data_IF_389258851804
#
_entry.id   IF_389258851804
#
_cell.length_a   1.000
_cell.length_b   1.000
_cell.length_c   1.000
_cell.angle_alpha   90.00
_cell.angle_beta   90.00
_cell.angle_gamma   90.00
#
_symmetry.space_group_name_H-M   'P 1'
#
loop_
_entity.id
_entity.type
_entity.pdbx_description
1 polymer ?
#
# COMPACT_ATOMS: atom_id res chain seq x y z
N UNK A 1 -9.50 11.54 18.39
CA UNK A 1 -10.64 12.64 19.06
C UNK A 1 -12.16 12.51 17.88
N UNK A 2 -11.45 12.57 16.65
CA UNK A 2 -12.63 12.01 15.40
C UNK A 2 -13.71 11.14 15.75
N UNK A 3 -12.76 9.99 16.51
CA UNK A 3 -14.04 8.68 16.53
C UNK A 3 -14.97 8.81 17.31
N UNK A 4 -15.05 9.30 18.54
CA UNK A 4 -16.18 9.45 19.15
C UNK A 4 -17.60 9.71 18.67
N UNK A 5 -17.27 10.66 17.98
CA UNK A 5 -18.47 11.57 17.16
C UNK A 5 -18.98 10.26 15.95
N UNK A 6 -17.92 9.74 15.30
CA UNK A 6 -18.39 8.71 14.04
C UNK A 6 -19.47 7.77 14.85
N UNK A 7 -19.24 7.02 15.86
CA UNK A 7 -19.80 6.04 16.43
C UNK A 7 -21.05 6.77 16.84
N UNK A 8 -21.79 7.86 17.26
CA UNK A 8 -22.87 8.33 16.88
C UNK A 8 -23.49 8.41 15.47
N UNK A 9 -22.99 9.01 14.59
CA UNK A 9 -23.27 9.01 12.94
C UNK A 9 -23.16 7.77 12.86
N UNK A 10 -22.52 6.50 12.79
CA UNK A 10 -22.57 5.02 12.12
C UNK A 10 -23.90 4.64 12.82
N UNK A 11 -24.53 4.76 14.30
CA UNK A 11 -25.61 4.36 14.75
C UNK A 11 -26.67 4.70 14.20
N UNK A 12 -26.94 6.41 13.70
CA UNK A 12 -27.84 6.74 13.19
C UNK A 12 -27.71 6.44 11.68
N UNK A 13 -26.70 6.33 10.87
CA UNK A 13 -27.55 5.86 9.61
C UNK A 13 -27.48 4.44 9.40
N UNK A 14 -27.19 3.43 10.12
CA UNK A 14 -27.52 1.82 10.46
C UNK A 14 -28.86 1.67 10.85
N UNK A 15 -29.58 2.56 11.42
CA UNK A 15 -31.02 2.70 11.87
C UNK A 15 -31.95 3.23 10.87
N UNK A 16 -31.29 4.18 10.20
CA UNK A 16 -31.82 4.65 8.92
C UNK A 16 -31.48 3.57 7.80
N UNK A 17 -31.09 3.28 7.56
CA UNK A 17 -31.10 2.19 6.28
C UNK A 17 -31.56 1.23 6.82
N UNK A 18 -31.88 0.53 7.98
CA UNK A 18 -32.66 -0.58 8.14
C UNK A 18 -33.87 0.04 8.21
N UNK A 19 -34.48 1.00 8.77
CA UNK A 19 -35.55 1.51 8.81
C UNK A 19 -36.09 1.60 7.12
N UNK A 20 -35.24 2.18 5.98
CA UNK A 20 -35.12 2.43 4.67
C UNK A 20 -35.84 1.22 4.10
N UNK A 21 -35.27 -0.13 4.61
CA UNK A 21 -35.02 -1.23 3.76
C UNK A 21 -36.36 -2.09 4.31
N UNK A 22 -37.14 -2.02 5.70
CA UNK A 22 -38.29 -2.15 6.15
C UNK A 22 -39.39 -1.59 5.53
N UNK A 23 -39.35 -0.74 5.19
CA UNK A 23 -40.11 0.48 4.22
C UNK A 23 -40.08 -0.27 2.99
N UNK A 24 -39.30 -0.40 2.37
CA UNK A 24 -39.29 -0.61 0.99
C UNK A 24 -38.76 0.25 -0.36
N UNK A 25 -38.09 1.43 0.94
CA UNK A 25 -37.44 2.45 -0.32
C UNK A 25 -36.22 1.88 -0.82
N UNK A 26 -35.49 0.94 0.30
CA UNK A 26 -34.30 0.81 -0.59
C UNK A 26 -34.32 -0.73 -0.80
N UNK A 27 -33.74 -1.31 -1.91
CA UNK A 27 -33.57 -2.83 -2.22
C UNK A 27 -32.99 -3.77 -1.49
N UNK A 28 -31.77 -3.42 -1.25
CA UNK A 28 -31.08 -4.32 -0.44
C UNK A 28 -30.29 -4.84 -1.69
N UNK A 29 -30.44 -5.01 -2.58
CA UNK A 29 -29.72 -6.18 -3.67
C UNK A 29 -28.71 -5.57 -4.54
N UNK A 30 -28.47 -4.06 -4.19
CA UNK A 30 -27.43 -3.59 -5.42
C UNK A 30 -26.80 -2.41 -4.75
N UNK A 31 -25.34 -2.41 -4.30
CA UNK A 31 -24.66 -1.38 -3.63
C UNK A 31 -23.86 -0.39 -4.52
N UNK A 32 -23.88 0.33 -5.00
CA UNK A 32 -23.08 1.58 -5.45
C UNK A 32 -21.96 1.86 -4.66
N UNK A 33 -20.88 1.53 -4.69
CA UNK A 33 -19.40 1.90 -3.98
C UNK A 33 -18.46 2.93 -4.32
N UNK A 34 -17.95 4.28 -3.83
CA UNK A 34 -17.51 5.32 -4.35
C UNK A 34 -16.08 5.76 -3.46
N UNK A 35 -15.31 6.11 -3.60
CA UNK A 35 -14.26 7.33 -2.77
C UNK A 35 -14.15 8.41 -3.13
N UNK A 36 -14.14 8.67 -1.77
CA UNK A 36 -13.70 10.59 -1.91
C UNK A 36 -12.37 10.90 -1.23
N UNK A 37 -12.12 11.60 -1.46
CA UNK A 37 -10.55 11.96 -0.66
C UNK A 37 -10.93 13.66 0.09
N UNK A 38 -11.00 13.28 1.27
CA UNK A 38 -11.20 15.06 2.16
C UNK A 38 -9.76 15.10 2.79
N UNK A 39 -9.23 16.47 2.28
CA UNK A 39 -8.02 16.90 3.03
C UNK A 39 -8.70 17.78 3.92
N UNK A 40 -7.12 17.49 4.74
CA UNK A 40 -7.36 18.12 6.38
C UNK A 40 -7.21 19.26 6.12
N UNK A 41 -7.11 20.27 7.80
CA UNK A 41 -6.73 21.39 7.73
C UNK A 41 -5.26 21.36 8.36
N UNK A 42 -4.43 20.01 8.51
CA UNK A 42 -3.13 19.95 8.49
C UNK A 42 -2.42 20.16 7.48
N UNK A 43 -1.45 20.60 8.32
CA UNK A 43 -0.45 21.63 7.51
C UNK A 43 0.61 20.75 6.66
N UNK A 44 0.72 20.90 5.21
CA UNK A 44 0.65 20.14 4.56
C UNK A 44 2.35 19.80 3.69
N UNK A 45 2.90 20.68 4.89
CA UNK A 45 4.89 20.66 4.79
C UNK A 45 4.84 20.28 5.64
N UNK A 46 4.73 19.95 6.72
CA UNK A 46 4.77 18.98 8.07
C UNK A 46 4.47 17.38 7.88
N UNK A 47 5.28 16.81 7.00
CA UNK A 47 5.58 15.66 6.48
C UNK A 47 6.20 14.80 7.24
N UNK A 48 5.71 12.96 7.69
CA UNK A 48 6.71 12.01 8.15
C UNK A 48 6.61 10.88 7.54
N UNK A 49 7.40 10.76 6.42
CA UNK A 49 7.61 9.39 5.08
C UNK A 49 8.54 8.52 6.12
N UNK A 50 7.71 7.23 5.92
CA UNK A 50 8.28 6.07 7.11
C UNK A 50 8.90 5.11 6.07
N UNK A 51 9.42 5.36 5.01
CA UNK A 51 11.01 4.76 3.92
C UNK A 51 11.77 5.65 4.45
N UNK A 52 11.94 6.99 4.67
CA UNK A 52 12.99 7.80 5.42
C UNK A 52 13.31 8.00 6.67
N UNK A 53 12.00 8.03 7.41
CA UNK A 53 12.21 7.25 8.85
C UNK A 53 12.96 6.51 9.13
N UNK A 54 12.65 5.02 8.66
CA UNK A 54 13.64 3.11 8.09
C UNK A 54 15.06 3.98 8.01
N UNK A 55 15.06 4.06 6.95
CA UNK A 55 16.36 4.92 6.31
C UNK A 55 17.47 5.37 7.70
N UNK A 56 17.04 6.18 8.04
CA UNK A 56 17.71 7.21 9.14
C UNK A 56 17.88 6.60 10.02
N UNK A 57 16.85 5.53 10.49
CA UNK A 57 16.69 4.54 11.87
C UNK A 57 18.10 3.42 11.42
N UNK A 58 18.01 3.15 10.29
CA UNK A 58 19.16 1.90 9.87
C UNK A 58 20.68 2.63 10.15
N UNK A 59 20.74 3.68 9.10
CA UNK A 59 22.02 4.26 9.50
C UNK A 59 22.33 4.61 10.72
N UNK A 60 21.46 5.43 11.70
CA UNK A 60 21.83 5.65 13.37
C UNK A 60 21.85 4.23 13.85
N UNK A 61 21.61 2.94 13.71
CA UNK A 61 21.73 1.88 14.10
C UNK A 61 22.94 1.68 13.98
N UNK A 62 23.84 1.87 12.70
CA UNK A 62 25.41 1.58 12.27
C UNK A 62 26.05 2.30 13.11
N UNK A 63 26.00 3.55 13.23
CA UNK A 63 26.74 4.26 14.22
C UNK A 63 27.00 4.00 15.51
N UNK A 64 25.65 3.55 15.82
CA UNK A 64 25.19 3.21 17.50
C UNK A 64 26.29 1.80 17.80
N UNK A 65 26.14 1.00 16.39
CA UNK A 65 27.53 0.13 16.51
C UNK A 65 29.14 0.10 16.67
N UNK A 66 29.00 1.08 15.50
CA UNK A 66 30.43 1.47 15.61
C UNK A 66 30.85 2.28 16.93
N UNK A 67 29.97 2.95 17.73
CA UNK A 67 29.97 4.12 19.48
C UNK A 67 30.62 2.65 20.22
N UNK A 68 29.61 1.12 19.99
CA UNK A 68 29.87 0.06 21.23
C UNK A 68 30.87 -0.07 20.83
N UNK A 69 31.12 -0.49 19.38
CA UNK A 69 32.98 -0.94 19.36
C UNK A 69 34.10 -0.21 20.12
N UNK A 70 33.76 1.43 19.64
CA UNK A 70 34.67 2.17 20.43
C UNK A 70 34.81 2.22 21.70
N UNK A 71 33.27 1.68 22.82
CA UNK A 71 33.41 1.91 23.98
C UNK A 71 34.16 0.65 24.38
N UNK A 72 34.33 -0.35 23.41
CA UNK A 72 34.71 -1.87 23.98
C UNK A 72 36.28 -1.67 24.33
N UNK A 73 36.68 -0.70 22.91
CA UNK A 73 38.27 -0.22 22.96
C UNK A 73 38.94 0.55 23.78
N UNK A 74 38.11 1.41 24.23
CA UNK A 74 38.39 2.53 25.25
C UNK A 74 38.46 2.17 26.41
N UNK A 75 37.36 1.13 26.49
CA UNK A 75 36.89 1.01 28.64
C UNK A 75 36.58 -0.11 28.93
N UNK A 76 37.20 -1.04 27.83
CA UNK A 76 36.60 -2.36 27.95
C UNK A 76 35.23 -3.42 27.90
N UNK A 77 34.27 -2.04 27.98
CA UNK A 77 32.97 -2.15 28.15
C UNK A 77 32.18 -3.35 26.83
N UNK A 78 31.94 -4.86 27.07
CA UNK A 78 31.39 -5.14 25.82
C UNK A 78 30.03 -5.32 26.59
N UNK A 79 29.55 -5.12 24.84
CA UNK A 79 27.77 -5.61 24.98
C UNK A 79 27.31 -5.96 23.64
N UNK A 80 27.30 -7.41 23.69
CA UNK A 80 26.83 -8.60 23.29
C UNK A 80 25.47 -8.27 22.48
N UNK A 81 25.44 -8.27 21.22
CA UNK A 81 24.22 -8.11 20.78
C UNK A 81 24.43 -9.00 19.05
N UNK A 82 23.17 -10.13 18.08
CA UNK A 82 23.17 -10.67 17.68
C UNK A 82 23.24 -9.72 16.14
N UNK A 83 22.75 -10.29 14.87
CA UNK A 83 22.77 -9.57 14.13
C UNK A 83 22.41 -7.71 14.07
N UNK A 84 21.74 -7.52 14.85
CA UNK A 84 21.13 -5.68 14.97
C UNK A 84 21.35 -5.67 15.97
N UNK A 85 21.69 -4.52 16.41
CA UNK A 85 21.78 -3.65 17.51
C UNK A 85 20.24 -3.07 18.02
N UNK A 86 19.86 -3.12 19.47
CA UNK A 86 18.27 -2.81 19.84
C UNK A 86 18.24 -2.32 21.07
N UNK A 87 17.55 -1.41 21.31
CA UNK A 87 17.11 -0.18 21.86
C UNK A 87 17.54 -0.72 23.35
N UNK A 88 17.69 -1.96 24.22
CA UNK A 88 17.75 -2.50 24.64
C UNK A 88 19.44 -2.68 25.27
N UNK A 89 20.33 -3.13 23.85
CA UNK A 89 21.53 -2.81 24.37
C UNK A 89 22.69 -1.26 24.45
N UNK A 90 21.43 -0.46 23.45
CA UNK A 90 22.04 1.22 23.96
C UNK A 90 21.30 1.42 24.91
N UNK A 91 20.51 0.97 25.80
CA UNK A 91 20.81 1.48 27.36
C UNK A 91 21.54 0.71 28.33
N UNK A 92 21.83 -0.70 27.82
CA UNK A 92 23.01 -1.20 28.53
C UNK A 92 24.22 -0.59 28.58
N UNK A 93 24.59 -0.32 27.61
CA UNK A 93 25.79 0.77 27.14
C UNK A 93 25.99 2.03 28.24
N UNK A 94 24.87 2.48 27.87
CA UNK A 94 24.34 4.42 28.60
C UNK A 94 24.72 3.55 30.32
N UNK A 95 24.13 2.61 31.07
CA UNK A 95 24.13 1.79 32.28
C UNK A 95 25.51 1.76 32.39
N UNK A 96 26.33 1.57 31.78
CA UNK A 96 28.08 0.71 31.95
C UNK A 96 28.87 1.92 31.62
N UNK A 97 28.58 2.80 30.75
CA UNK A 97 29.30 4.68 30.95
C UNK A 97 28.92 5.06 32.25
N UNK A 98 27.35 5.24 32.88
CA UNK A 98 27.20 5.97 33.74
C UNK A 98 27.91 5.47 35.37
N UNK A 99 28.19 4.32 35.06
CA UNK A 99 29.01 3.51 35.90
C UNK A 99 30.54 4.04 36.31
N UNK A 100 30.69 3.83 34.78
CA UNK A 100 32.24 4.48 34.99
C UNK A 100 32.78 5.57 35.20
N UNK A 101 31.75 6.70 34.76
CA UNK A 101 31.49 7.62 35.38
C UNK A 101 31.99 8.17 36.50
N UNK A 102 30.67 6.92 37.72
CA UNK A 102 30.79 7.24 38.99
C UNK A 102 32.28 6.68 39.69
N UNK A 103 32.79 5.79 39.20
CA UNK A 103 34.05 5.17 39.23
C UNK A 103 35.26 5.83 39.05
N UNK A 104 35.26 6.89 38.18
CA UNK A 104 36.22 7.31 38.38
C UNK A 104 35.94 8.98 38.09
N UNK A 105 35.10 9.37 39.14
CA UNK A 105 34.65 10.78 39.52
C UNK A 105 34.71 11.57 38.67
N UNK A 106 34.35 11.56 37.24
CA UNK A 106 34.43 12.47 36.30
C UNK A 106 33.29 13.52 36.69
N UNK A 107 33.54 14.54 36.51
CA UNK A 107 32.59 15.90 36.60
C UNK A 107 32.39 16.64 35.22
N UNK A 108 31.35 16.54 34.80
CA UNK A 108 31.08 16.49 33.26
C UNK A 108 31.19 18.35 33.49
N UNK A 109 32.30 18.67 32.26
CA UNK A 109 32.23 20.51 31.96
C UNK A 109 31.43 20.48 30.88
N UNK A 110 30.79 21.68 30.93
CA UNK A 110 30.19 22.67 30.02
C UNK A 110 30.46 24.02 29.83
N UNK A 111 30.43 24.26 28.34
CA UNK A 111 30.50 25.65 28.22
C UNK A 111 31.85 25.97 27.16
N UNK A 112 32.16 26.89 26.31
CA UNK A 112 33.38 27.14 25.57
C UNK A 112 34.73 27.29 25.98
N UNK A 113 35.72 26.54 25.57
CA UNK A 113 36.65 26.63 25.54
C UNK A 113 37.07 25.78 26.73
N UNK A 114 36.07 24.68 27.47
CA UNK A 114 36.48 23.55 28.03
C UNK A 114 36.77 22.60 27.31
N UNK A 115 38.06 21.78 27.89
CA UNK A 115 38.35 20.04 27.12
C UNK A 115 37.25 18.84 27.73
N UNK A 116 36.27 18.53 26.70
CA UNK A 116 35.45 17.50 27.42
C UNK A 116 36.61 16.30 27.46
N UNK A 117 36.20 15.39 28.89
CA UNK A 117 36.68 13.95 28.36
C UNK A 117 36.56 13.23 27.38
N UNK A 118 37.29 11.70 26.90
CA UNK A 118 36.20 11.03 25.98
C UNK A 118 35.45 10.72 26.03
N UNK A 119 35.41 10.13 28.00
CA UNK A 119 33.96 9.73 28.36
C UNK A 119 33.15 10.38 28.49
N UNK A 120 32.77 11.29 28.73
CA UNK A 120 31.82 12.68 28.36
C UNK A 120 31.43 13.06 27.03
N UNK A 121 32.45 12.44 26.24
CA UNK A 121 31.71 12.72 24.33
C UNK A 121 31.09 11.67 23.86
N UNK A 122 31.85 10.66 24.56
CA UNK A 122 31.28 8.93 24.11
C UNK A 122 29.40 9.42 24.66
N UNK A 123 29.36 9.68 26.46
CA UNK A 123 27.86 9.61 26.97
C UNK A 123 27.33 10.80 26.09
N UNK A 124 27.33 12.03 25.79
CA UNK A 124 26.60 12.93 25.28
C UNK A 124 26.49 12.58 23.81
N UNK A 125 27.40 11.29 23.17
CA UNK A 125 26.78 11.11 21.73
C UNK A 125 25.95 10.03 22.08
N UNK A 126 26.27 8.83 22.96
CA UNK A 126 25.03 7.95 23.47
C UNK A 126 23.55 8.44 23.57
N UNK A 127 23.55 9.81 24.38
CA UNK A 127 22.56 10.23 24.74
C UNK A 127 21.26 10.69 23.85
N UNK A 128 22.35 11.85 22.57
CA UNK A 128 21.75 12.00 21.35
C UNK A 128 21.22 10.81 20.46
N UNK A 129 21.60 9.57 20.21
CA UNK A 129 21.31 8.33 19.77
C UNK A 129 20.61 7.92 20.06
N UNK A 130 20.31 7.83 21.69
CA UNK A 130 19.32 7.25 22.07
C UNK A 130 18.40 7.74 22.20
N UNK A 131 17.77 9.14 21.83
CA UNK A 131 16.70 10.40 21.84
C UNK A 131 16.02 10.26 20.32
N UNK A 132 17.41 9.77 19.53
CA UNK A 132 16.88 10.04 18.01
C UNK A 132 16.68 8.60 17.70
N UNK A 133 16.85 7.04 18.44
CA UNK A 133 16.23 6.00 18.36
C UNK A 133 14.94 6.34 19.16
N UNK A 134 14.26 6.75 19.60
CA UNK A 134 13.64 7.03 20.02
C UNK A 134 12.36 7.61 19.33
N UNK A 135 12.43 8.57 19.03
CA UNK A 135 12.27 9.44 18.07
C UNK A 135 11.28 8.73 16.81
N UNK A 136 12.40 7.81 16.55
CA UNK A 136 11.94 7.40 15.19
C UNK A 136 11.21 5.98 15.45
N UNK A 137 11.48 5.45 16.81
CA UNK A 137 10.60 4.52 16.94
C UNK A 137 9.29 4.91 17.02
N UNK A 138 8.90 6.13 18.08
CA UNK A 138 7.80 6.75 18.08
C UNK A 138 7.12 7.06 16.81
N UNK A 139 7.81 7.52 15.95
CA UNK A 139 7.42 7.72 14.37
C UNK A 139 7.14 6.66 13.82
N UNK A 140 7.82 5.83 13.74
CA UNK A 140 7.38 4.50 12.64
C UNK A 140 6.43 3.95 13.93
N UNK A 141 5.38 3.95 15.01
CA UNK A 141 4.60 3.11 15.96
C UNK A 141 3.74 4.29 15.31
N UNK A 142 3.50 5.40 15.32
CA UNK A 142 1.88 6.40 14.72
C UNK A 142 1.84 5.97 13.28
N UNK A 143 3.40 5.82 12.54
CA UNK A 143 3.01 5.19 10.89
C UNK A 143 2.25 4.06 10.54
N UNK A 144 1.93 3.04 11.50
CA UNK A 144 1.68 1.87 11.52
C UNK A 144 1.54 1.13 10.14
N UNK A 145 0.91 0.53 9.37
CA UNK A 145 1.28 0.18 8.33
C UNK A 145 0.85 1.43 6.70
N UNK A 146 0.87 2.66 7.71
CA UNK A 146 0.65 3.76 6.40
C UNK A 146 1.54 4.06 5.94
N UNK A 147 2.57 4.70 4.63
CA UNK A 147 2.96 4.73 4.60
C UNK A 147 3.66 6.47 5.07
N UNK A 148 3.09 7.39 5.50
CA UNK A 148 3.04 8.76 5.81
C UNK A 148 1.71 9.24 7.15
N UNK A 149 2.25 10.30 7.43
CA UNK A 149 1.23 11.13 8.46
C UNK A 149 2.00 12.13 8.50
N UNK A 150 0.91 13.19 8.95
CA UNK A 150 1.13 14.93 9.32
C UNK A 150 1.37 14.69 10.55
N UNK A 151 2.72 15.74 10.81
CA UNK A 151 3.09 15.93 12.04
C UNK A 151 1.97 16.56 13.07
N UNK A 152 0.90 17.20 12.46
CA UNK A 152 -0.27 18.28 13.23
C UNK A 152 -1.55 17.35 13.08
N UNK A 153 -1.91 16.35 12.20
CA UNK A 153 -2.73 15.45 11.96
C UNK A 153 -1.70 14.22 12.53
N UNK A 154 -1.75 13.21 13.08
CA UNK A 154 -0.88 12.12 13.05
C UNK A 154 -1.83 11.08 12.50
N UNK A 155 -3.37 11.19 12.39
CA UNK A 155 -4.19 9.76 11.81
C UNK A 155 -4.42 10.45 10.11
N UNK A 156 -4.55 11.42 10.06
CA UNK A 156 -3.89 12.14 8.26
C UNK A 156 -2.92 11.14 7.60
N UNK A 157 -3.27 10.82 6.48
CA UNK A 157 -2.28 10.17 5.32
C UNK A 157 -1.72 11.35 4.40
N UNK A 158 -0.78 10.84 4.17
CA UNK A 158 -0.51 11.88 2.76
C UNK A 158 -0.94 11.51 1.47
N UNK A 159 -1.49 11.26 0.88
CA UNK A 159 -2.76 11.17 -0.79
C UNK A 159 -2.58 12.17 -1.69
N UNK A 160 -2.86 11.54 -2.85
CA UNK A 160 -3.02 11.84 -4.31
C UNK A 160 -4.53 12.65 -4.15
N UNK A 161 -4.75 13.60 -4.39
CA UNK A 161 -6.23 14.56 -4.46
C UNK A 161 -6.51 14.23 -5.94
N UNK A 162 -8.39 14.40 -5.98
CA UNK A 162 -8.90 14.33 -7.31
C UNK A 162 -8.87 15.33 -7.86
N UNK A 163 -9.06 16.27 -7.57
CA UNK A 163 -9.11 17.96 -7.65
C UNK A 163 -7.38 18.41 -7.41
N UNK A 164 -6.67 18.23 -8.33
CA UNK A 164 -5.27 18.84 -8.27
C UNK A 164 -5.12 20.00 -9.49
N UNK A 165 -5.80 21.30 -9.11
CA UNK A 165 -5.82 22.31 -9.97
C UNK A 165 -4.35 22.84 -10.84
N UNK A 166 -3.61 22.81 -9.63
CA UNK A 166 -2.07 23.09 -10.50
C UNK A 166 -1.76 21.69 -11.19
N UNK A 167 -2.23 20.79 -11.05
CA UNK A 167 -1.13 19.55 -12.06
C UNK A 167 -0.12 19.24 -11.98
N UNK A 168 -0.10 20.01 -10.53
CA UNK A 168 1.53 19.01 -10.31
C UNK A 168 1.62 17.99 -9.04
N UNK A 169 0.91 17.43 -9.11
CA UNK A 169 0.64 15.98 -8.27
C UNK A 169 0.66 15.93 -6.79
N UNK A 170 0.81 17.27 -6.35
CA UNK A 170 1.10 17.33 -5.13
C UNK A 170 0.44 16.28 -3.57
N UNK A 171 0.74 16.24 -2.96
CA UNK A 171 0.65 15.35 -2.20
C UNK A 171 0.09 16.27 -0.72
N UNK A 172 -1.43 15.82 -0.40
CA UNK A 172 -1.99 16.43 0.85
C UNK A 172 -2.19 15.72 1.96
N UNK A 173 -2.27 15.88 2.93
CA UNK A 173 -2.92 15.30 4.26
C UNK A 173 -4.31 15.07 4.04
N UNK A 174 -5.06 14.06 3.90
CA UNK A 174 -6.15 13.77 3.59
C UNK A 174 -7.11 12.40 4.51
N UNK A 175 -7.70 12.17 4.27
CA UNK A 175 -8.51 10.86 4.41
C UNK A 175 -9.39 10.55 3.62
N UNK A 176 -9.79 8.88 3.17
CA UNK A 176 -10.48 8.41 2.45
C UNK A 176 -11.54 8.12 2.59
N UNK A 177 -12.81 8.68 2.44
CA UNK A 177 -14.08 8.61 2.91
C UNK A 177 -14.85 7.14 1.32
N UNK A 178 -15.30 6.34 1.92
CA UNK A 178 -16.14 5.08 1.07
C UNK A 178 -17.59 6.00 1.64
N UNK A 179 -18.27 5.43 0.27
CA UNK A 179 -20.14 6.01 0.37
C UNK A 179 -20.20 4.61 0.03
N UNK A 180 -21.16 4.23 0.43
CA UNK A 180 -22.34 2.96 -0.54
C UNK A 180 -24.05 4.10 -0.31
N UNK A 181 -24.49 3.71 -2.12
CA UNK A 181 -25.64 4.10 -1.92
C UNK A 181 -26.47 3.06 -2.59
N UNK A 182 -27.85 3.04 -2.11
CA UNK A 182 -28.92 2.17 -2.92
C UNK A 182 -30.04 3.43 -2.82
N UNK A 183 -30.16 3.18 -3.99
CA UNK A 183 -31.90 3.85 -4.40
C UNK A 183 -31.73 5.86 -3.93
N UNK A 184 -30.34 5.76 -4.53
CA UNK A 184 -30.38 7.89 -3.87
C UNK A 184 -30.00 7.91 -2.58
N UNK A 185 -30.08 6.93 -1.68
CA UNK A 185 -29.75 7.11 -0.01
C UNK A 185 -28.35 6.36 0.36
N UNK A 186 -27.68 6.99 0.81
CA UNK A 186 -26.50 6.63 1.33
C UNK A 186 -26.63 5.70 2.40
N UNK A 187 -26.24 4.86 2.53
CA UNK A 187 -26.67 3.41 3.25
C UNK A 187 -25.43 3.33 4.13
N UNK A 188 -24.38 3.55 4.02
CA UNK A 188 -22.75 3.15 4.73
C UNK A 188 -21.51 4.40 4.49
N UNK A 189 -21.16 4.25 5.52
CA UNK A 189 -19.61 5.18 5.33
C UNK A 189 -18.88 4.74 6.27
N UNK A 190 -17.75 5.23 5.74
CA UNK A 190 -16.64 4.72 6.30
C UNK A 190 -15.40 5.82 5.86
N UNK A 191 -14.62 5.94 7.09
CA UNK A 191 -13.57 6.99 7.00
C UNK A 191 -12.03 6.35 7.03
N UNK A 192 -11.11 6.06 6.27
CA UNK A 192 -9.71 5.20 6.55
C UNK A 192 -8.67 6.65 6.07
N UNK A 193 -7.64 5.73 6.20
CA UNK A 193 -6.01 6.54 6.11
C UNK A 193 -5.78 5.92 4.70
N UNK A 194 -6.60 5.32 4.21
CA UNK A 194 -5.88 4.32 2.93
C UNK A 194 -5.93 4.90 1.68
N UNK A 195 -4.92 5.49 1.11
CA UNK A 195 -4.87 6.26 -0.24
C UNK A 195 -5.36 5.50 -1.07
N UNK A 196 -5.44 4.48 -0.91
CA UNK A 196 -6.04 4.30 -2.15
C UNK A 196 -7.38 2.75 -2.39
N UNK A 197 -8.53 2.69 -3.20
CA UNK A 197 -9.40 2.54 -3.05
C UNK A 197 -9.74 0.93 -3.22
N UNK A 198 -8.75 -0.23 -3.26
CA UNK A 198 -8.20 -1.26 -3.77
C UNK A 198 -8.42 -2.03 -2.37
N UNK A 199 -7.75 -1.38 -1.11
CA UNK A 199 -7.57 -2.24 0.03
C UNK A 199 -9.11 -1.53 1.28
N UNK A 200 -10.04 -0.56 0.23
CA UNK A 200 -11.22 -0.37 1.71
C UNK A 200 -12.67 -1.38 1.24
N UNK A 201 -12.73 -1.74 -0.35
CA UNK A 201 -13.93 -2.00 -0.43
C UNK A 201 -14.00 -3.40 1.15
N UNK A 202 -12.90 -4.36 1.13
CA UNK A 202 -13.52 -5.86 1.69
C UNK A 202 -13.77 -5.18 3.31
N UNK A 203 -12.79 -4.01 3.83
CA UNK A 203 -13.47 -3.85 5.29
C UNK A 203 -14.77 -2.97 5.02
N UNK A 204 -15.36 -2.22 3.75
CA UNK A 204 -17.04 -1.69 3.91
C UNK A 204 -17.86 -2.91 4.08
N UNK A 205 -17.51 -3.22 2.40
CA UNK A 205 -18.06 -4.95 2.77
C UNK A 205 -18.63 -5.10 3.89
N UNK A 206 -17.62 -5.91 5.11
CA UNK A 206 -17.70 -6.51 6.11
C UNK A 206 -18.26 -5.64 7.13
N UNK A 207 -18.09 -4.46 7.42
CA UNK A 207 -19.06 -3.71 8.03
C UNK A 207 -20.40 -3.06 7.69
N UNK A 208 -20.78 -3.60 6.61
CA UNK A 208 -21.58 -3.34 6.46
C UNK A 208 -23.08 -4.59 6.43
N UNK A 209 -21.97 -6.08 6.27
CA UNK A 209 -22.65 -7.06 6.25
C UNK A 209 -22.84 -7.09 8.16
N UNK A 210 -22.23 -6.62 8.96
CA UNK A 210 -22.10 -6.67 10.40
C UNK A 210 -23.33 -5.50 11.10
N UNK A 211 -23.44 -4.68 10.37
CA UNK A 211 -24.42 -3.19 10.94
C UNK A 211 -25.65 -3.26 10.29
N UNK A 212 -25.98 -3.92 8.87
CA UNK A 212 -27.36 -3.73 8.22
C UNK A 212 -27.78 -5.14 8.25
N UNK A 213 -29.33 -5.24 8.17
CA UNK A 213 -29.87 -6.11 8.55
C UNK A 213 -29.95 -7.27 7.38
N UNK A 214 -29.26 -6.62 6.04
CA UNK A 214 -29.68 -7.48 4.48
C UNK A 214 -28.25 -7.29 4.06
N UNK A 215 -27.88 -8.10 2.93
CA UNK A 215 -26.64 -8.41 2.28
C UNK A 215 -26.94 -8.12 1.07
N UNK A 216 -26.24 -7.22 0.46
CA UNK A 216 -26.09 -6.74 -0.80
C UNK A 216 -25.38 -7.94 -1.74
N UNK A 217 -25.76 -8.07 -2.85
CA UNK A 217 -25.67 -9.22 -3.74
C UNK A 217 -24.84 -8.81 -4.88
N UNK A 218 -25.39 -7.23 -5.75
CA UNK A 218 -24.40 -6.87 -6.54
C UNK A 218 -23.42 -5.43 -5.62
N UNK A 219 -22.19 -5.74 -6.07
CA UNK A 219 -21.50 -4.82 -5.73
C UNK A 219 -21.06 -3.90 -7.12
N UNK A 220 -21.46 -2.58 -6.98
CA UNK A 220 -21.27 -1.72 -8.26
C UNK A 220 -20.05 -1.02 -7.52
N UNK A 221 -18.72 -0.87 -8.80
CA UNK A 221 -18.09 -0.36 -7.64
C UNK A 221 -16.79 0.38 -9.09
N UNK A 222 -16.02 1.15 -8.75
CA UNK A 222 -15.38 2.00 -10.25
C UNK A 222 -13.58 1.05 -10.26
N UNK A 223 -13.52 1.24 -11.44
CA UNK A 223 -11.72 0.77 -11.33
C UNK A 223 -10.76 0.94 -10.74
N UNK A 224 -11.25 1.73 -9.47
CA UNK A 224 -10.09 2.04 -8.30
C UNK A 224 -9.86 0.27 -7.48
N UNK A 225 -10.89 -0.02 -7.47
CA UNK A 225 -11.71 -0.90 -6.70
C UNK A 225 -10.96 -2.58 -7.18
N UNK A 226 -10.60 -2.87 -8.31
CA UNK A 226 -10.34 -3.71 -8.93
C UNK A 226 -9.06 -4.47 -8.66
N UNK A 227 -9.18 -5.62 -8.07
CA UNK A 227 -8.38 -6.56 -7.31
C UNK A 227 -8.72 -8.28 -7.35
N UNK A 228 -7.46 -8.61 -7.33
CA UNK A 228 -7.25 -10.26 -7.38
C UNK A 228 -8.02 -10.46 -6.27
N UNK A 229 -7.37 -9.82 -5.26
CA UNK A 229 -8.28 -9.95 -3.74
C UNK A 229 -9.77 -9.64 -3.35
N UNK A 230 -10.32 -8.47 -3.71
CA UNK A 230 -11.61 -8.26 -4.18
C UNK A 230 -12.68 -8.56 -4.89
N UNK A 231 -12.13 -9.71 -6.20
CA UNK A 231 -13.00 -10.53 -6.83
C UNK A 231 -13.01 -11.85 -6.33
N UNK A 232 -12.15 -12.33 -5.43
CA UNK A 232 -11.77 -13.84 -4.94
C UNK A 232 -12.90 -13.63 -3.32
N UNK A 233 -12.76 -12.63 -2.78
CA UNK A 233 -13.60 -12.07 -1.32
C UNK A 233 -15.27 -12.30 -1.98
N UNK A 234 -15.71 -11.38 -2.80
CA UNK A 234 -16.85 -11.03 -3.43
C UNK A 234 -17.51 -12.69 -3.96
N UNK A 235 -16.43 -13.51 -4.70
CA UNK A 235 -16.77 -14.98 -5.20
C UNK A 235 -17.36 -15.54 -4.09
N UNK A 236 -16.30 -15.69 -3.07
CA UNK A 236 -16.37 -16.76 -1.54
C UNK A 236 -17.40 -15.98 -0.86
N UNK A 237 -18.04 -14.56 -1.04
CA UNK A 237 -19.16 -14.19 -0.24
C UNK A 237 -20.50 -14.49 -1.32
N UNK A 238 -20.57 -15.43 -1.96
CA UNK A 238 -21.79 -15.26 -3.24
C UNK A 238 -22.22 -13.73 -3.30
N UNK A 239 -20.97 -12.97 -3.93
CA UNK A 239 -21.61 -11.68 -4.09
C UNK A 239 -21.10 -11.13 -5.95
N UNK A 240 -22.28 -10.51 -6.63
CA UNK A 240 -21.36 -10.64 -8.06
C UNK A 240 -21.04 -8.83 -7.55
N UNK A 241 -19.63 -9.21 -8.77
CA UNK A 241 -19.05 -7.95 -9.00
C UNK A 241 -19.32 -7.33 -10.05
N UNK A 242 -19.80 -6.14 -10.01
CA UNK A 242 -19.83 -5.11 -11.56
C UNK A 242 -18.46 -3.90 -10.93
N UNK A 243 -17.37 -4.25 -11.50
CA UNK A 243 -16.18 -3.34 -11.04
C UNK A 243 -15.82 -3.20 -12.41
N UNK A 244 -15.42 -1.86 -13.14
CA UNK A 244 -15.01 -1.27 -14.36
C UNK A 244 -13.63 -1.73 -14.02
N UNK A 245 -13.59 -3.11 -15.08
CA UNK A 245 -11.47 -3.15 -15.23
C UNK A 245 -10.74 -1.84 -15.42
N UNK A 246 -9.53 -1.56 -14.89
CA UNK A 246 -8.74 -0.66 -15.07
C UNK A 246 -8.18 -0.48 -16.53
N UNK A 247 -8.38 -1.90 -17.31
CA UNK A 247 -7.59 -1.26 -18.45
C UNK A 247 -8.78 -1.27 -19.54
N UNK A 248 -10.40 -1.01 -19.35
CA UNK A 248 -11.51 -1.07 -20.23
C UNK A 248 -11.21 0.27 -21.28
N UNK A 249 -11.23 1.44 -20.60
CA UNK A 249 -11.02 2.36 -21.35
C UNK A 249 -9.57 2.86 -22.69
N UNK A 250 -8.39 2.07 -21.95
CA UNK A 250 -7.47 2.13 -22.68
C UNK A 250 -7.48 0.88 -23.29
N UNK A 251 -8.01 -0.31 -23.24
CA UNK A 251 -8.35 -1.21 -24.30
C UNK A 251 -8.64 -1.01 -25.53
N UNK A 252 -9.58 0.07 -25.50
CA UNK A 252 -10.37 0.24 -27.10
C UNK A 252 -8.82 0.82 -27.42
N UNK A 253 -8.03 1.76 -27.29
CA UNK A 253 -7.44 2.62 -28.04
C UNK A 253 -6.14 2.02 -28.88
N UNK A 254 -6.03 2.32 -30.06
CA UNK A 254 -5.26 1.58 -31.43
C UNK A 254 -3.77 1.63 -30.65
N UNK A 255 -3.05 2.15 -29.56
CA UNK A 255 -1.86 2.12 -29.23
C UNK A 255 -2.04 1.04 -27.89
N UNK A 256 -2.72 0.80 -27.28
CA UNK A 256 -2.93 -0.43 -26.56
C UNK A 256 -2.95 -1.82 -27.67
N UNK A 257 -3.99 -1.88 -28.73
CA UNK A 257 -4.13 -2.88 -30.00
C UNK A 257 -2.98 -3.46 -30.55
N UNK A 258 -2.24 -2.34 -30.87
CA UNK A 258 -0.83 -2.45 -31.64
C UNK A 258 0.32 -2.75 -30.53
N UNK A 259 0.33 -2.56 -28.95
CA UNK A 259 1.24 -2.93 -28.25
C UNK A 259 1.80 -4.30 -28.12
N UNK A 260 2.87 -4.75 -29.22
CA UNK A 260 3.18 -6.55 -29.08
C UNK A 260 3.94 -6.64 -27.97
N UNK A 261 4.11 -6.20 -27.18
CA UNK A 261 4.62 -6.88 -25.73
C UNK A 261 3.54 -6.72 -24.56
N UNK A 262 2.41 -6.83 -24.68
CA UNK A 262 1.17 -7.18 -23.99
C UNK A 262 1.03 -8.46 -24.34
N UNK A 263 0.18 -8.82 -22.79
CA UNK A 263 -0.06 -10.37 -23.39
C UNK A 263 -1.49 -10.24 -24.16
N UNK A 264 -2.64 -9.69 -23.86
CA UNK A 264 -3.48 -9.63 -24.89
C UNK A 264 -3.77 -9.75 -26.19
N UNK A 265 -2.34 -9.33 -26.50
CA UNK A 265 -2.06 -9.56 -27.70
C UNK A 265 -0.64 -10.47 -28.41
N UNK A 266 -1.04 -11.49 -27.64
CA UNK A 266 -0.54 -12.89 -28.03
C UNK A 266 -0.78 -13.74 -28.29
N UNK A 267 -0.65 -14.61 -28.51
CA UNK A 267 -1.42 -16.06 -29.17
C UNK A 267 -1.50 -17.07 -28.05
N UNK A 268 -2.31 -17.52 -27.62
CA UNK A 268 -2.04 -18.56 -26.70
C UNK A 268 -2.33 -19.73 -26.73
N UNK A 269 -1.34 -20.82 -26.52
CA UNK A 269 -1.53 -22.51 -26.91
C UNK A 269 -1.49 -22.80 -25.81
N UNK A 270 -2.55 -23.66 -25.91
CA UNK A 270 -3.40 -24.38 -24.20
C UNK A 270 -2.84 -25.61 -24.76
N UNK A 271 -2.15 -26.42 -25.77
CA UNK A 271 -1.58 -27.88 -25.40
C UNK A 271 -0.07 -27.48 -25.19
N UNK A 272 0.58 -26.36 -25.11
CA UNK A 272 2.36 -26.47 -24.62
C UNK A 272 2.30 -25.27 -23.34
N UNK A 273 1.08 -24.94 -23.27
CA UNK A 273 0.57 -23.92 -21.75
C UNK A 273 1.69 -23.11 -22.08
N UNK A 274 1.90 -22.20 -23.62
CA UNK A 274 2.73 -21.35 -23.87
C UNK A 274 2.28 -19.90 -24.40
N UNK A 275 2.61 -18.77 -24.43
CA UNK A 275 2.64 -17.63 -25.64
C UNK A 275 3.37 -17.76 -26.75
N UNK A 276 2.37 -17.25 -27.83
CA UNK A 276 3.51 -17.03 -28.84
C UNK A 276 3.57 -15.49 -29.18
N UNK A 277 4.76 -14.95 -29.19
CA UNK A 277 5.28 -13.41 -29.78
C UNK A 277 5.25 -12.82 -31.06
N UNK A 278 5.16 -11.99 -31.48
CA UNK A 278 5.07 -11.18 -32.36
C UNK A 278 6.37 -12.05 -33.55
N UNK A 279 7.47 -12.33 -32.97
CA UNK A 279 7.87 -13.66 -34.05
C UNK A 279 7.97 -14.75 -34.16
N UNK A 280 6.99 -15.03 -34.01
CA UNK A 280 6.43 -16.55 -34.00
C UNK A 280 7.22 -17.09 -32.70
N UNK A 281 8.24 -16.82 -31.73
CA UNK A 281 8.56 -17.65 -30.53
C UNK A 281 8.13 -17.54 -29.73
N UNK A 282 7.94 -18.92 -28.71
CA UNK A 282 7.21 -19.24 -27.76
C UNK A 282 7.73 -18.58 -26.43
N UNK A 283 6.87 -18.26 -25.32
CA UNK A 283 7.25 -17.65 -24.04
C UNK A 283 6.48 -19.17 -22.92
N UNK A 284 7.33 -20.04 -22.66
CA UNK A 284 7.31 -21.37 -21.87
C UNK A 284 6.74 -20.51 -20.50
N UNK A 285 6.29 -21.80 -20.12
CA UNK A 285 6.13 -21.97 -18.67
C UNK A 285 7.46 -21.94 -17.90
N UNK A 286 8.21 -21.60 -17.00
CA UNK A 286 8.53 -21.45 -16.16
C UNK A 286 8.42 -21.60 -14.55
N UNK A 287 7.64 -20.98 -13.83
CA UNK A 287 7.61 -21.13 -12.54
C UNK A 287 6.37 -21.06 -12.04
N UNK A 288 5.92 -20.88 -10.74
CA UNK A 288 5.18 -19.78 -9.87
C UNK A 288 5.66 -19.06 -8.89
N UNK A 289 5.37 -18.17 -9.14
CA UNK A 289 5.68 -16.99 -7.96
C UNK A 289 4.46 -16.47 -7.56
N UNK A 290 4.95 -16.87 -5.98
CA UNK A 290 3.96 -16.42 -5.07
C UNK A 290 4.12 -15.32 -4.57
N UNK A 291 3.33 -14.20 -4.34
CA UNK A 291 3.23 -12.86 -3.94
C UNK A 291 2.45 -12.51 -2.33
N UNK A 292 2.89 -11.87 -1.31
CA UNK A 292 1.61 -11.47 -0.03
C UNK A 292 1.62 -9.83 -0.23
N UNK A 293 0.36 -9.47 -0.38
CA UNK A 293 0.19 -8.34 -0.80
C UNK A 293 0.42 -7.67 1.22
N UNK A 294 -0.39 -6.38 1.23
CA UNK A 294 0.03 -5.70 2.71
C UNK A 294 -1.05 -6.16 3.78
N UNK A 295 -2.45 -6.60 2.89
CA UNK A 295 -3.79 -7.29 3.81
C UNK A 295 -3.35 -8.88 4.22
N UNK A 296 -2.31 -9.59 3.68
CA UNK A 296 -1.83 -10.91 3.77
C UNK A 296 -2.61 -11.82 2.50
N UNK A 297 -2.84 -11.28 1.84
CA UNK A 297 -3.68 -11.79 0.89
C UNK A 297 -2.45 -12.58 -0.15
N UNK A 298 -2.78 -13.89 -0.48
CA UNK A 298 -1.60 -14.44 -1.58
C UNK A 298 -1.98 -14.69 -2.90
N UNK A 299 -1.45 -13.99 -3.72
CA UNK A 299 -1.54 -14.19 -5.53
C UNK A 299 -0.61 -14.65 -5.57
N UNK A 300 -0.75 -15.85 -6.61
CA UNK A 300 -0.19 -16.34 -7.69
C UNK A 300 0.09 -16.38 -9.47
N UNK A 301 1.41 -15.82 -9.54
CA UNK A 301 1.87 -15.52 -10.94
C UNK A 301 2.48 -16.28 -11.79
N UNK A 302 1.55 -17.07 -12.48
CA UNK A 302 2.52 -17.90 -13.94
C UNK A 302 3.75 -16.92 -14.38
N UNK A 303 4.76 -17.17 -14.38
CA UNK A 303 5.76 -16.92 -15.08
C UNK A 303 6.21 -17.95 -16.58
N UNK A 304 5.96 -16.99 -17.75
CA UNK A 304 6.51 -17.33 -19.20
C UNK A 304 7.57 -16.80 -19.44
N UNK A 305 9.01 -17.84 -20.02
CA UNK A 305 9.67 -16.69 -20.72
C UNK A 305 10.06 -17.27 -21.99
N UNK A 306 10.52 -16.44 -22.53
CA UNK A 306 10.79 -16.49 -24.15
C UNK A 306 12.75 -16.69 -23.98
N UNK A 307 13.17 -17.23 -24.67
CA UNK A 307 14.77 -17.97 -24.33
C UNK A 307 14.98 -17.12 -25.46
N UNK A 308 14.62 -16.81 -26.95
CA UNK A 308 14.89 -16.85 -27.94
C UNK A 308 14.83 -15.66 -28.46
N UNK A 309 15.24 -14.32 -27.49
CA UNK A 309 14.95 -12.73 -27.42
C UNK A 309 16.52 -11.94 -27.99
N UNK A 310 17.40 -12.62 -28.27
CA UNK A 310 18.64 -12.38 -29.03
C UNK A 310 18.45 -11.97 -30.71
N UNK A 311 18.90 -10.72 -30.41
CA UNK A 311 18.54 -10.20 -32.42
C UNK A 311 17.13 -10.10 -32.75
N UNK A 312 16.68 -10.11 -31.84
CA UNK A 312 14.52 -10.09 -32.21
C UNK A 312 14.86 -8.61 -32.86
N UNK A 313 14.31 -8.59 -33.91
CA UNK A 313 14.02 -7.11 -34.43
C UNK A 313 12.84 -6.01 -33.60
N UNK A 314 11.82 -6.82 -33.00
CA UNK A 314 10.63 -6.31 -32.15
C UNK A 314 11.27 -6.30 -30.81
N UNK A 315 12.39 -6.29 -30.67
CA UNK A 315 13.11 -6.23 -29.13
C UNK A 315 12.81 -4.84 -28.12
N UNK A 316 13.37 -4.32 -28.75
CA UNK A 316 12.89 -2.44 -28.22
C UNK A 316 11.10 -2.56 -28.44
N UNK A 317 10.26 -2.78 -28.99
CA UNK A 317 8.81 -2.68 -28.87
C UNK A 317 8.54 -3.00 -27.54
N UNK A 318 9.00 -4.85 -28.22
CA UNK A 318 8.50 -6.19 -26.76
C UNK A 318 8.79 -5.69 -25.61
N UNK A 319 9.72 -5.23 -25.30
CA UNK A 319 10.08 -5.46 -24.06
C UNK A 319 10.57 -3.92 -23.52
N UNK A 320 9.81 -3.43 -22.78
CA UNK A 320 9.92 -2.23 -22.14
C UNK A 320 10.62 -2.23 -21.05
N UNK A 321 10.82 -0.61 -20.68
CA UNK A 321 11.35 -0.77 -18.93
C UNK A 321 12.28 0.10 -18.68
N UNK A 322 12.88 1.82 -18.98
CA UNK A 322 13.87 2.28 -18.69
C UNK A 322 14.52 2.35 -17.56
N UNK A 323 13.54 1.81 -16.39
CA UNK A 323 14.71 1.50 -15.24
C UNK A 323 15.71 0.36 -15.00
N UNK A 324 15.69 -0.67 -16.11
CA UNK A 324 16.37 -1.75 -15.67
C UNK A 324 16.95 -1.81 -15.69
N UNK A 325 18.68 -2.41 -14.81
CA UNK A 325 20.20 -1.84 -14.86
C UNK A 325 20.35 -2.61 -15.89
N UNK A 326 19.80 -3.99 -16.39
CA UNK A 326 20.42 -4.91 -17.34
C UNK A 326 20.23 -4.12 -18.55
N UNK A 327 21.31 -4.42 -19.63
CA UNK A 327 21.12 -3.83 -21.21
C UNK A 327 19.72 -4.57 -21.85
N UNK A 328 19.42 -3.76 -22.63
CA UNK A 328 18.25 -4.24 -23.38
C UNK A 328 18.10 -5.39 -24.92
N UNK A 329 19.44 -5.75 -24.68
CA UNK A 329 20.68 -6.93 -25.28
C UNK A 329 20.38 -8.09 -24.94
N UNK A 330 20.46 -8.54 -23.49
CA UNK A 330 20.84 -9.55 -22.61
C UNK A 330 19.58 -9.49 -21.90
N UNK A 331 17.94 -8.81 -22.23
CA UNK A 331 16.58 -9.16 -21.46
C UNK A 331 16.13 -10.12 -22.41
N UNK A 332 15.48 -11.02 -21.69
CA UNK A 332 14.37 -11.39 -22.11
C UNK A 332 13.35 -11.08 -22.11
N UNK A 333 11.95 -11.48 -23.06
CA UNK A 333 10.59 -11.29 -22.46
C UNK A 333 10.03 -12.18 -21.59
N UNK A 334 9.76 -11.64 -20.66
CA UNK A 334 9.02 -12.55 -19.23
C UNK A 334 7.55 -11.83 -19.23
N UNK A 335 6.78 -12.39 -19.01
CA UNK A 335 5.66 -12.36 -18.81
C UNK A 335 4.91 -13.00 -17.40
N UNK A 336 4.00 -12.14 -16.28
CA UNK A 336 3.62 -12.40 -15.24
C UNK A 336 2.20 -12.62 -15.25
N UNK A 337 1.92 -13.78 -15.04
CA UNK A 337 0.32 -13.54 -14.93
C UNK A 337 -0.50 -14.30 -13.90
N UNK A 338 -1.50 -13.50 -13.40
CA UNK A 338 -2.25 -13.38 -12.18
C UNK A 338 -3.61 -14.59 -13.04
N UNK A 339 -3.43 -15.80 -13.52
CA UNK A 339 -4.83 -16.19 -13.90
C UNK A 339 -5.79 -16.07 -13.55
N UNK A 340 -5.88 -16.49 -12.18
CA UNK A 340 -7.27 -15.92 -11.45
C UNK A 340 -7.56 -14.69 -11.24
N UNK A 341 -6.67 -13.88 -10.98
CA UNK A 341 -7.21 -12.62 -11.66
C UNK A 341 -7.57 -12.03 -13.33
N UNK A 342 -7.56 -12.78 -14.12
CA UNK A 342 -7.43 -12.61 -15.55
C UNK A 342 -8.98 -13.31 -15.58
N UNK A 343 -9.06 -14.31 -15.03
CA UNK A 343 -10.82 -15.19 -14.92
C UNK A 343 -11.61 -14.30 -14.65
N UNK A 344 -11.41 -13.64 -13.01
CA UNK A 344 -12.56 -12.84 -12.58
C UNK A 344 -12.97 -11.62 -13.36
N UNK A 345 -11.65 -10.88 -14.10
CA UNK A 345 -11.79 -9.88 -15.09
C UNK A 345 -12.40 -10.08 -15.94
N UNK A 346 -12.81 -11.47 -16.74
CA UNK A 346 -13.39 -11.64 -17.91
C UNK A 346 -14.88 -11.64 -17.18
N UNK A 347 -14.99 -12.47 -16.31
CA UNK A 347 -16.54 -13.02 -16.15
C UNK A 347 -17.59 -11.65 -15.46
N UNK A 348 -16.62 -10.72 -14.90
CA UNK A 348 -16.78 -9.40 -14.99
C UNK A 348 -16.99 -8.05 -16.11
N UNK A 349 -16.26 -8.80 -16.79
CA UNK A 349 -16.22 -7.84 -17.90
C UNK A 349 -17.34 -8.36 -18.76
N UNK A 350 -17.85 -9.35 -18.80
CA UNK A 350 -19.02 -10.06 -19.50
C UNK A 350 -20.56 -9.43 -18.50
N UNK A 351 -20.56 -9.51 -17.37
CA UNK A 351 -21.61 -9.15 -16.63
C UNK A 351 -21.61 -7.62 -16.62
N UNK A 352 -20.64 -6.43 -16.87
CA UNK A 352 -21.05 -5.09 -16.98
C UNK A 352 -20.98 -4.69 -18.43
N UNK A 353 -21.08 -5.72 -19.19
CA UNK A 353 -21.74 -5.38 -20.83
C UNK A 353 -22.74 -6.15 -21.10
N UNK A 354 -23.35 -6.93 -19.82
CA UNK A 354 -24.74 -7.18 -20.36
C UNK A 354 -26.22 -5.93 -19.93
N UNK A 355 -27.06 -6.00 -20.32
CA UNK A 355 -27.87 -5.33 -20.47
C UNK A 355 -28.20 -4.82 -18.92
N UNK A 356 -28.14 -5.99 -17.89
CA UNK A 356 -28.10 -5.09 -16.56
C UNK A 356 -27.07 -4.53 -15.85
N UNK A 357 -25.81 -5.12 -16.65
CA UNK A 357 -24.44 -4.31 -16.14
C UNK A 357 -24.21 -2.67 -16.50
N UNK A 358 -25.13 -2.88 -17.93
CA UNK A 358 -24.84 -1.41 -18.79
C UNK A 358 -26.49 -0.26 -17.60
N UNK A 359 -27.30 -0.98 -17.26
CA UNK A 359 -28.36 0.05 -16.83
C UNK A 359 -28.02 0.58 -15.01
N UNK A 360 -27.25 -0.44 -14.47
CA UNK A 360 -26.70 -0.75 -13.39
C UNK A 360 -24.81 0.94 -13.17
N UNK A 361 -24.68 0.92 -14.61
CA UNK A 361 -23.53 1.28 -14.60
C UNK A 361 -24.01 3.13 -15.39
N UNK A 362 -25.39 3.24 -15.54
CA UNK A 362 -26.03 4.34 -16.10
C UNK A 362 -26.48 4.74 -14.82
N UNK A 363 -27.33 4.13 -13.77
CA UNK A 363 -27.65 4.63 -12.94
C UNK A 363 -26.26 5.27 -11.59
N UNK A 364 -25.10 4.50 -11.71
CA UNK A 364 -24.35 4.91 -10.96
C UNK A 364 -23.86 6.26 -11.17
N UNK A 365 -24.03 6.93 -12.52
CA UNK A 365 -23.66 8.24 -13.21
C UNK A 365 -24.76 9.32 -13.20
N UNK A 366 -25.82 9.10 -12.34
CA UNK A 366 -27.12 10.20 -11.93
C UNK A 366 -26.32 10.44 -10.53
#
# INVERSE_FOLDING_TARGET
EIMPSLVGSEMCIRDRSNLLYELGEISGESIFIDGTKIETCANKYTFVWKKAVTKNQEKLLIKIADLIAECEQLYGIQIVYGDTVKMKHVKRLRKKLYALKQEENIVFVHGIGKRKTQLQKSIETLEEYLDRLKGYTKKLHICGKRNSYSKTDPDATFMRMKEDSMGNGQLKPAFNLQHGVDSEYIVWLTVGPQPTDTTTLIPFLKETEEYLAFKYQKIIADAGYESEENYVFLDTNQQLAFIKPSNYEISKKRKYKNDIGRIENMDYDEKSDSYICRNGKQLLFTQIRRSKSKTGYVSEKSIYQCKECKDCPYKKECIKGNNCKTPLEERNKVLSIAKTFLKYREEDLERILSDEGILLRINRSI
#
